data_IF_287257485389
#
_entry.id   IF_287257485389
#
_cell.length_a   1.000
_cell.length_b   1.000
_cell.length_c   1.000
_cell.angle_alpha   90.00
_cell.angle_beta   90.00
_cell.angle_gamma   90.00
#
_symmetry.space_group_name_H-M   'P 1'
#
loop_
_entity.id
_entity.type
_entity.pdbx_description
1 polymer ?
#
# COMPACT_ATOMS: atom_id res chain seq x y z
N UNK A 1 -39.92 -41.26 -1.17
CA UNK A 1 -38.85 -41.50 -0.57
C UNK A 1 -38.00 -40.08 -1.09
N UNK A 2 -36.77 -39.93 0.06
CA UNK A 2 -36.22 -38.98 -0.08
C UNK A 2 -35.40 -39.47 -0.97
N UNK A 3 -34.83 -38.37 -1.96
CA UNK A 3 -33.82 -38.60 -3.17
C UNK A 3 -32.58 -39.52 -2.43
N UNK A 4 -31.97 -40.56 -3.05
CA UNK A 4 -30.53 -41.36 -2.62
C UNK A 4 -29.46 -40.05 -2.34
N UNK A 5 -29.06 -39.72 -1.35
CA UNK A 5 -28.10 -38.88 -1.54
C UNK A 5 -26.62 -39.29 -2.66
N UNK A 6 -25.96 -38.20 -3.51
CA UNK A 6 -25.15 -38.78 -4.42
C UNK A 6 -24.12 -38.94 -4.43
N UNK A 7 -23.27 -40.09 -4.79
CA UNK A 7 -21.91 -40.87 -4.30
C UNK A 7 -21.03 -40.17 -4.62
N UNK A 8 -20.15 -40.33 -3.79
CA UNK A 8 -18.47 -40.06 -3.98
C UNK A 8 -18.43 -39.15 -5.30
N UNK A 9 -18.68 -40.50 -5.95
CA UNK A 9 -17.93 -40.08 -7.28
C UNK A 9 -18.07 -39.13 -8.34
N UNK A 10 -19.96 -39.15 -7.92
CA UNK A 10 -20.78 -37.85 -8.95
C UNK A 10 -20.45 -36.68 -8.14
N UNK A 11 -20.21 -36.59 -6.45
CA UNK A 11 -19.84 -35.39 -5.94
C UNK A 11 -18.31 -34.77 -6.40
N UNK A 12 -17.39 -35.51 -6.48
CA UNK A 12 -16.08 -35.75 -7.90
C UNK A 12 -16.01 -34.97 -8.61
N UNK A 13 -17.22 -35.34 -9.76
CA UNK A 13 -16.99 -34.81 -11.48
C UNK A 13 -17.78 -33.93 -10.71
N UNK A 14 -18.55 -33.19 -10.50
CA UNK A 14 -19.21 -32.19 -9.83
C UNK A 14 -17.93 -30.82 -9.54
N UNK A 15 -16.69 -31.47 -8.44
CA UNK A 15 -15.91 -30.45 -8.54
C UNK A 15 -15.13 -30.03 -9.46
N UNK A 16 -14.97 -31.50 -10.76
CA UNK A 16 -14.09 -31.12 -11.56
C UNK A 16 -14.77 -30.45 -12.56
N UNK A 17 -16.15 -30.76 -12.89
CA UNK A 17 -16.71 -29.58 -13.43
C UNK A 17 -16.70 -28.29 -13.25
N UNK A 18 -16.46 -27.70 -11.45
CA UNK A 18 -16.43 -26.65 -11.03
C UNK A 18 -15.21 -26.27 -11.46
N UNK A 19 -14.21 -27.18 -11.37
CA UNK A 19 -12.92 -26.21 -11.49
C UNK A 19 -12.60 -26.01 -12.62
N UNK A 20 -12.79 -26.69 -14.21
CA UNK A 20 -12.86 -26.68 -15.18
C UNK A 20 -13.50 -25.09 -15.91
N UNK A 21 -14.42 -24.49 -14.83
CA UNK A 21 -15.23 -23.34 -15.35
C UNK A 21 -14.66 -22.54 -14.39
N UNK A 22 -14.04 -23.07 -13.40
CA UNK A 22 -13.18 -21.62 -12.92
C UNK A 22 -11.82 -21.00 -13.33
N UNK A 23 -11.22 -22.16 -13.85
CA UNK A 23 -9.76 -22.03 -14.89
C UNK A 23 -10.09 -21.10 -15.79
N UNK A 24 -11.75 -21.65 -17.00
CA UNK A 24 -12.09 -20.87 -17.74
C UNK A 24 -12.51 -19.68 -18.02
N UNK A 25 -12.95 -19.00 -16.07
CA UNK A 25 -12.68 -17.85 -15.95
C UNK A 25 -11.73 -17.05 -15.46
N UNK A 26 -10.81 -17.85 -15.06
CA UNK A 26 -9.42 -16.58 -14.86
C UNK A 26 -8.86 -16.77 -16.20
N UNK A 27 -8.86 -17.37 -17.23
CA UNK A 27 -8.17 -17.29 -18.27
C UNK A 27 -9.11 -16.24 -19.21
N UNK A 28 -10.48 -16.60 -19.26
CA UNK A 28 -11.54 -15.17 -19.47
C UNK A 28 -10.68 -14.08 -19.32
N UNK A 29 -10.74 -14.24 -17.64
CA UNK A 29 -10.18 -12.31 -16.87
C UNK A 29 -8.93 -12.27 -17.80
N UNK A 30 -7.54 -12.81 -17.96
CA UNK A 30 -6.66 -12.58 -18.34
C UNK A 30 -6.48 -12.40 -19.63
N UNK A 31 -7.11 -12.67 -20.74
CA UNK A 31 -7.77 -12.03 -21.89
C UNK A 31 -7.80 -10.59 -21.61
N UNK A 32 -9.22 -9.94 -20.60
CA UNK A 32 -9.64 -9.14 -20.71
C UNK A 32 -8.44 -8.07 -20.48
N UNK A 33 -7.28 -8.46 -19.42
CA UNK A 33 -6.47 -7.66 -19.09
C UNK A 33 -5.20 -7.55 -19.95
N UNK A 34 -4.95 -8.54 -20.84
CA UNK A 34 -4.50 -8.33 -21.76
C UNK A 34 -4.43 -7.10 -22.92
N UNK A 35 -6.33 -7.00 -22.99
CA UNK A 35 -6.78 -5.91 -24.10
C UNK A 35 -6.85 -4.59 -23.13
N UNK A 36 -6.60 -4.57 -21.71
CA UNK A 36 -6.80 -3.71 -20.90
C UNK A 36 -5.32 -2.97 -21.25
N UNK A 37 -4.19 -3.77 -21.26
CA UNK A 37 -2.81 -3.70 -21.41
C UNK A 37 -2.52 -2.75 -23.13
N UNK A 38 -3.23 -3.39 -24.06
CA UNK A 38 -3.29 -2.55 -25.19
C UNK A 38 -3.63 -1.31 -25.14
N UNK A 39 -4.61 -1.49 -25.01
CA UNK A 39 -5.11 -0.03 -24.88
C UNK A 39 -4.46 1.20 -23.97
N UNK A 40 -3.34 0.21 -23.19
CA UNK A 40 -2.74 1.98 -22.59
C UNK A 40 -0.80 1.69 -23.21
N UNK A 41 -0.60 1.54 -24.24
CA UNK A 41 0.40 1.34 -25.12
C UNK A 41 0.77 2.60 -24.88
N UNK A 42 2.07 2.37 -23.58
CA UNK A 42 3.45 3.34 -23.51
C UNK A 42 3.00 3.90 -21.83
N UNK A 43 1.60 3.14 -21.30
CA UNK A 43 2.02 3.77 -19.86
C UNK A 43 2.71 2.69 -19.03
N UNK A 44 3.58 3.58 -17.86
CA UNK A 44 4.35 3.24 -17.10
C UNK A 44 3.79 2.71 -15.58
N UNK A 45 2.92 2.80 -15.68
CA UNK A 45 2.38 2.84 -14.40
C UNK A 45 1.16 1.19 -14.54
N UNK A 46 1.31 0.03 -13.87
CA UNK A 46 0.60 -1.45 -14.09
C UNK A 46 -0.04 -1.10 -12.88
N UNK A 47 0.34 -0.87 -11.87
CA UNK A 47 -0.42 -0.74 -10.52
C UNK A 47 -1.46 0.48 -10.10
N UNK A 48 -2.72 0.25 -9.81
CA UNK A 48 -3.79 0.53 -8.96
C UNK A 48 -3.82 0.25 -7.47
N UNK A 49 -3.27 0.06 -6.73
CA UNK A 49 -3.06 0.10 -4.94
C UNK A 49 -5.08 0.45 -4.72
N UNK A 50 -5.39 1.57 -5.10
CA UNK A 50 -7.16 1.82 -4.75
C UNK A 50 -7.98 1.12 -5.81
N UNK A 51 -7.96 0.41 -7.08
CA UNK A 51 -8.18 -0.60 -7.40
C UNK A 51 -8.81 -1.90 -6.73
N UNK A 52 -7.31 -2.12 -6.34
CA UNK A 52 -7.10 -3.71 -5.32
C UNK A 52 -7.84 -3.52 -4.12
N UNK A 53 -8.08 -2.50 -3.30
CA UNK A 53 -8.02 -2.12 -2.11
C UNK A 53 -9.87 -2.61 -2.27
N UNK A 54 -10.46 -1.82 -3.46
CA UNK A 54 -11.71 -1.74 -3.22
C UNK A 54 -12.27 -3.33 -4.11
N UNK A 55 -11.85 -3.87 -4.64
CA UNK A 55 -11.91 -5.51 -5.00
C UNK A 55 -11.82 -5.96 -3.80
N UNK A 56 -10.96 -5.79 -2.89
CA UNK A 56 -10.94 -7.26 -1.86
C UNK A 56 -11.79 -6.40 -0.89
N UNK A 57 -12.15 -5.20 -0.43
CA UNK A 57 -13.15 -4.98 0.23
C UNK A 57 -14.62 -5.73 0.23
N UNK A 58 -14.99 -5.48 -1.23
CA UNK A 58 -16.14 -6.19 -2.17
C UNK A 58 -16.43 -7.52 -1.58
N UNK A 59 -14.94 -8.07 -1.96
CA UNK A 59 -15.02 -9.80 -2.04
C UNK A 59 -14.96 -10.01 -0.29
N UNK A 60 -14.55 -9.22 0.38
CA UNK A 60 -14.71 -9.67 2.25
C UNK A 60 -16.43 -9.19 2.18
N UNK A 61 -17.00 -8.39 1.96
CA UNK A 61 -18.20 -7.73 2.49
C UNK A 61 -18.99 -8.54 1.34
N UNK A 62 -19.22 -9.25 0.49
CA UNK A 62 -19.61 -10.37 -0.11
C UNK A 62 -19.63 -11.87 0.30
N UNK A 63 -18.77 -12.10 1.37
CA UNK A 63 -18.05 -13.16 1.71
C UNK A 63 -19.28 -14.18 2.27
N UNK A 64 -19.61 -15.33 1.24
CA UNK A 64 -20.59 -16.06 2.45
C UNK A 64 -20.14 -17.66 2.11
N UNK A 65 -20.58 -18.46 3.38
CA UNK A 65 -19.96 -19.94 3.04
C UNK A 65 -19.07 -20.75 3.87
N UNK A 66 -18.39 -21.55 3.79
CA UNK A 66 -17.63 -22.41 4.78
C UNK A 66 -16.31 -22.04 4.22
N UNK A 67 -15.83 -21.40 3.55
CA UNK A 67 -14.04 -21.23 3.31
C UNK A 67 -13.88 -20.27 3.75
N UNK A 68 -12.83 -20.07 4.69
CA UNK A 68 -12.10 -18.93 5.02
C UNK A 68 -12.01 -17.81 4.09
N UNK A 69 -12.86 -16.88 5.17
CA UNK A 69 -12.18 -14.77 4.13
C UNK A 69 -10.54 -15.03 3.43
N UNK A 70 -10.11 -14.92 4.17
CA UNK A 70 -8.76 -14.92 4.28
C UNK A 70 -8.05 -15.96 3.27
N UNK A 71 -8.56 -17.01 3.01
CA UNK A 71 -8.03 -18.22 2.20
C UNK A 71 -8.53 -17.46 0.50
N UNK A 72 -9.69 -16.81 0.88
CA UNK A 72 -10.06 -16.09 -0.67
C UNK A 72 -9.54 -15.31 -1.25
N UNK A 73 -8.94 -14.13 -0.01
CA UNK A 73 -8.14 -12.76 -0.04
C UNK A 73 -7.21 -13.51 -1.08
N UNK A 74 -6.47 -14.54 -0.48
CA UNK A 74 -5.31 -15.25 -1.03
C UNK A 74 -5.14 -15.46 -2.24
N UNK A 75 -6.25 -16.13 -2.89
CA UNK A 75 -6.41 -16.34 -4.16
C UNK A 75 -6.59 -14.87 -5.21
N UNK A 76 -7.33 -14.25 -4.73
CA UNK A 76 -7.38 -13.17 -5.28
C UNK A 76 -6.20 -12.40 -5.40
N UNK A 77 -5.16 -12.52 -4.75
CA UNK A 77 -3.89 -11.56 -4.25
C UNK A 77 -2.88 -12.47 -5.51
N UNK A 78 -3.19 -13.47 -5.18
CA UNK A 78 -2.14 -14.16 -6.38
C UNK A 78 -2.69 -13.95 -7.32
N UNK A 79 -4.00 -13.83 -7.73
CA UNK A 79 -4.64 -13.71 -9.65
C UNK A 79 -4.53 -12.02 -10.04
N UNK A 80 -4.14 -11.36 -8.76
CA UNK A 80 -4.22 -9.37 -8.84
C UNK A 80 -2.42 -9.63 -9.47
N UNK A 81 -1.80 -10.11 -8.63
CA UNK A 81 -0.30 -10.07 -9.26
C UNK A 81 0.10 -10.82 -10.40
N UNK A 82 -0.10 -12.05 -10.41
CA UNK A 82 0.17 -12.88 -12.16
C UNK A 82 -0.22 -12.21 -13.19
N UNK A 83 -1.68 -11.54 -12.71
CA UNK A 83 -2.13 -9.99 -13.74
C UNK A 83 -1.94 -9.47 -14.29
N UNK A 84 -0.88 -8.52 -12.95
CA UNK A 84 0.00 -7.44 -13.20
C UNK A 84 1.29 -7.36 -14.15
N UNK A 85 2.17 -9.05 -14.16
CA UNK A 85 2.99 -9.38 -14.91
C UNK A 85 2.76 -9.32 -16.36
N UNK A 86 1.19 -9.83 -16.39
CA UNK A 86 0.32 -9.69 -18.13
C UNK A 86 0.52 -8.24 -18.88
N UNK A 87 0.49 -7.13 -17.36
CA UNK A 87 0.65 -5.61 -18.15
C UNK A 87 1.62 -5.15 -18.68
N UNK A 88 2.85 -5.66 -18.06
CA UNK A 88 4.37 -5.15 -18.08
C UNK A 88 5.01 -5.44 -17.26
N UNK A 89 6.48 -5.42 -17.42
CA UNK A 89 7.61 -6.00 -16.85
C UNK A 89 7.20 -5.27 -15.34
N UNK A 90 7.38 -6.00 -14.15
CA UNK A 90 6.58 -5.73 -12.72
C UNK A 90 8.22 -6.58 -11.89
N UNK A 91 7.92 -5.57 -11.05
CA UNK A 91 9.42 -6.11 -9.88
C UNK A 91 9.09 -5.15 -8.94
N UNK A 92 9.89 -5.81 -7.39
CA UNK A 92 9.31 -5.34 -6.14
C UNK A 92 11.06 -5.52 -5.85
N UNK A 93 11.32 -4.39 -5.20
CA UNK A 93 12.47 -4.14 -4.05
C UNK A 93 11.94 -4.03 -2.85
N UNK A 94 12.71 -5.23 -1.95
CA UNK A 94 12.44 -5.67 -0.57
C UNK A 94 13.17 -4.81 0.54
N UNK A 95 12.87 -3.82 1.32
CA UNK A 95 13.95 -4.17 2.57
C UNK A 95 13.75 -5.22 3.30
N UNK A 96 15.03 -6.19 3.28
CA UNK A 96 15.05 -7.61 3.43
C UNK A 96 17.02 -7.46 4.15
N UNK A 97 17.33 -7.36 5.25
CA UNK A 97 18.41 -6.88 6.05
C UNK A 97 18.72 -8.34 6.10
N UNK A 98 20.22 -9.13 5.77
CA UNK A 98 20.58 -10.42 6.73
C UNK A 98 19.85 -10.94 7.56
N UNK A 99 19.55 -10.26 8.70
CA UNK A 99 18.47 -10.56 10.12
C UNK A 99 17.43 -10.45 10.18
N UNK A 100 16.81 -10.01 9.51
CA UNK A 100 15.45 -9.51 9.01
C UNK A 100 14.74 -10.00 8.04
N UNK A 101 13.87 -11.20 7.60
CA UNK A 101 13.10 -11.50 6.52
C UNK A 101 11.40 -10.80 6.33
N UNK A 102 11.14 -10.29 7.79
CA UNK A 102 9.91 -10.06 7.93
C UNK A 102 9.06 -9.20 6.94
N UNK A 103 9.47 -8.42 6.52
CA UNK A 103 9.50 -7.68 5.39
C UNK A 103 9.32 -8.16 4.28
N UNK A 104 9.68 -9.50 3.60
CA UNK A 104 10.06 -10.22 2.48
C UNK A 104 8.85 -10.74 2.97
N UNK A 105 8.49 -11.60 3.58
CA UNK A 105 7.53 -12.55 3.71
C UNK A 105 5.89 -11.66 3.88
N UNK A 106 6.15 -10.51 4.31
CA UNK A 106 4.77 -9.80 4.11
C UNK A 106 4.60 -9.01 2.55
N UNK A 107 5.91 -8.92 1.69
CA UNK A 107 5.87 -8.63 0.48
C UNK A 107 5.24 -9.73 -0.58
N UNK A 108 5.79 -10.94 -0.20
CA UNK A 108 5.58 -12.38 -1.09
C UNK A 108 4.28 -12.51 -0.73
N UNK A 109 3.47 -12.70 0.29
CA UNK A 109 1.98 -12.85 1.16
C UNK A 109 1.33 -11.43 -0.33
N UNK A 110 1.87 -10.26 -0.39
CA UNK A 110 0.93 -9.26 -1.18
C UNK A 110 0.98 -9.61 -2.43
N UNK A 111 2.31 -9.67 -3.08
CA UNK A 111 2.47 -9.67 -4.40
C UNK A 111 2.73 -11.14 -5.34
N UNK A 112 2.47 -12.03 -3.88
CA UNK A 112 2.02 -13.14 -4.48
C UNK A 112 3.71 -14.08 -5.21
N UNK A 113 3.51 -15.53 -6.08
CA UNK A 113 4.34 -15.87 -6.06
C UNK A 113 5.62 -16.12 -7.17
N UNK A 114 5.06 -15.93 -8.15
CA UNK A 114 5.56 -15.25 -9.24
C UNK A 114 6.38 -14.00 -9.58
N UNK A 115 5.99 -13.05 -8.61
CA UNK A 115 6.59 -11.83 -8.86
C UNK A 115 7.67 -11.58 -8.39
N UNK A 116 9.02 -11.22 -9.66
CA UNK A 116 10.35 -10.95 -8.92
C UNK A 116 10.63 -10.15 -7.56
N UNK A 117 10.56 -10.51 -6.33
CA UNK A 117 11.52 -9.89 -5.70
C UNK A 117 12.82 -9.82 -5.52
N UNK A 118 13.54 -8.53 -5.14
CA UNK A 118 14.58 -8.02 -5.39
C UNK A 118 15.14 -7.60 -3.80
N UNK A 119 16.05 -8.21 -2.91
CA UNK A 119 16.08 -7.93 -1.12
C UNK A 119 17.31 -6.96 -1.27
N UNK A 120 17.14 -6.10 -0.17
CA UNK A 120 17.83 -4.66 0.36
C UNK A 120 17.98 -4.65 1.10
N UNK A 121 19.49 -4.20 1.70
CA UNK A 121 19.60 -4.28 2.98
C UNK A 121 19.79 -2.60 3.56
N UNK A 122 19.24 -2.22 3.02
CA UNK A 122 18.42 -0.43 3.07
C UNK A 122 17.77 -0.13 2.56
N UNK A 123 16.58 1.00 3.45
CA UNK A 123 15.65 1.92 2.56
C UNK A 123 15.80 2.88 1.49
N UNK A 124 17.11 2.98 1.85
CA UNK A 124 17.64 3.91 0.90
C UNK A 124 18.14 3.08 -0.42
N UNK A 125 18.47 1.83 -0.27
CA UNK A 125 19.02 1.10 -1.80
C UNK A 125 17.49 0.48 -2.16
N UNK A 126 16.25 0.46 -1.23
CA UNK A 126 15.01 0.45 -1.94
C UNK A 126 14.86 1.96 -2.99
N UNK A 127 14.39 3.48 -2.52
CA UNK A 127 15.00 3.89 -3.31
C UNK A 127 15.58 4.30 -4.42
N UNK A 128 16.61 3.91 -4.20
CA UNK A 128 17.60 3.98 -5.36
C UNK A 128 17.00 2.90 -6.50
N UNK A 129 16.65 1.86 -6.22
CA UNK A 129 16.12 0.67 -7.37
C UNK A 129 14.93 0.78 -7.75
N UNK A 130 14.13 1.67 -7.50
CA UNK A 130 12.79 2.37 -7.82
C UNK A 130 13.67 3.56 -8.69
N UNK A 131 14.55 4.40 -8.15
CA UNK A 131 15.21 5.75 -9.15
C UNK A 131 15.35 5.09 -10.28
N UNK A 132 16.43 4.20 -10.47
CA UNK A 132 16.86 3.36 -11.44
C UNK A 132 16.07 2.74 -12.38
N UNK A 133 14.69 2.28 -12.31
CA UNK A 133 13.72 1.49 -12.88
C UNK A 133 14.61 0.16 -12.81
N UNK A 134 15.19 -0.76 -11.80
CA UNK A 134 15.55 -1.92 -11.85
C UNK A 134 14.66 -2.52 -11.04
N UNK A 135 13.28 -2.12 -10.29
CA UNK A 135 12.38 -2.16 -9.10
C UNK A 135 10.94 -1.12 -9.62
N UNK A 136 10.01 -2.16 -9.53
CA UNK A 136 8.50 -1.06 -9.70
C UNK A 136 8.04 -0.23 -8.70
N UNK A 137 8.29 -1.34 -7.54
CA UNK A 137 7.71 -0.93 -6.21
C UNK A 137 8.63 -1.08 -5.55
N UNK A 138 8.94 -0.78 -4.26
CA UNK A 138 9.30 -0.67 -3.21
C UNK A 138 8.85 -0.81 -2.22
N UNK A 139 9.23 -1.97 -1.23
CA UNK A 139 8.43 -2.14 0.22
C UNK A 139 9.60 -1.72 1.45
N UNK A 140 9.30 -1.35 2.46
CA UNK A 140 9.75 -0.22 2.79
C UNK A 140 9.52 -0.55 4.77
N UNK A 141 10.07 -0.51 5.74
CA UNK A 141 9.22 -0.16 7.08
C UNK A 141 9.04 0.81 7.31
N UNK A 142 7.62 0.66 8.17
CA UNK A 142 7.05 2.07 8.73
C UNK A 142 8.40 2.67 9.79
N UNK A 143 8.12 4.01 9.02
CA UNK A 143 8.99 4.50 10.29
C UNK A 143 9.00 4.90 11.40
N UNK A 144 10.06 4.50 12.59
CA UNK A 144 9.97 4.60 13.91
C UNK A 144 10.42 5.69 14.57
N UNK A 145 10.52 6.22 15.87
CA UNK A 145 10.36 6.91 16.48
C UNK A 145 12.32 7.33 16.58
N UNK A 146 12.91 8.36 16.49
CA UNK A 146 14.14 8.66 16.28
C UNK A 146 15.09 7.85 15.61
N UNK A 147 15.03 7.67 14.45
CA UNK A 147 15.91 7.31 12.96
C UNK A 147 17.11 8.15 13.34
N UNK A 148 17.88 7.74 12.81
CA UNK A 148 19.34 8.28 12.58
C UNK A 148 19.40 8.60 11.14
N UNK A 149 19.12 7.83 9.74
CA UNK A 149 18.95 8.49 8.72
C UNK A 149 17.21 7.76 8.53
N UNK A 150 16.63 8.70 8.46
CA UNK A 150 15.26 8.26 7.88
C UNK A 150 15.12 8.35 6.39
N UNK A 151 14.31 7.35 5.64
CA UNK A 151 14.77 6.99 3.92
C UNK A 151 13.34 7.90 3.93
N UNK A 152 12.58 8.43 4.72
CA UNK A 152 11.11 9.03 4.17
C UNK A 152 11.32 10.36 3.81
N UNK A 153 12.64 11.24 4.29
CA UNK A 153 12.72 12.67 3.99
C UNK A 153 12.92 12.81 2.56
N UNK A 154 13.71 11.80 1.82
CA UNK A 154 13.85 11.91 0.56
C UNK A 154 12.46 11.71 -0.50
N UNK A 155 11.73 11.20 -0.21
CA UNK A 155 10.16 11.49 -0.63
C UNK A 155 9.52 13.07 -0.70
N UNK A 156 10.35 14.25 0.46
CA UNK A 156 10.06 15.55 0.27
C UNK A 156 10.57 16.39 -0.70
N UNK A 157 9.77 16.57 -1.85
CA UNK A 157 10.26 17.17 -3.20
C UNK A 157 8.70 17.38 -4.09
N UNK A 158 8.76 18.17 -4.70
CA UNK A 158 7.76 18.52 -5.43
C UNK A 158 8.42 17.92 -7.05
N UNK A 159 9.58 16.95 -7.21
CA UNK A 159 9.71 16.26 -8.08
C UNK A 159 8.88 15.11 -8.61
N UNK A 160 8.07 15.00 -9.73
CA UNK A 160 6.65 14.32 -10.37
C UNK A 160 7.51 12.80 -10.13
N UNK A 161 8.89 12.70 -10.47
CA UNK A 161 9.73 11.47 -10.70
C UNK A 161 9.96 10.84 -9.04
N UNK A 162 9.81 11.32 -8.33
CA UNK A 162 9.70 10.96 -6.91
C UNK A 162 8.70 10.00 -6.37
N UNK A 163 8.97 9.05 -5.65
CA UNK A 163 8.04 7.81 -5.53
C UNK A 163 7.07 7.81 -4.36
N UNK A 164 6.13 8.04 -4.08
CA UNK A 164 4.70 8.57 -3.20
C UNK A 164 4.67 6.89 -2.55
N UNK A 165 4.37 7.38 -1.40
CA UNK A 165 3.77 6.20 -0.31
C UNK A 165 2.27 5.60 -1.57
N UNK A 166 1.81 4.43 -1.44
CA UNK A 166 0.92 4.15 -2.18
C UNK A 166 -0.16 3.09 -1.60
N UNK A 167 0.73 2.23 -0.25
CA UNK A 167 0.31 1.68 0.23
C UNK A 167 0.90 0.88 1.42
N UNK A 168 -0.14 0.44 2.39
CA UNK A 168 0.37 -0.29 3.86
C UNK A 168 0.26 -1.72 3.56
N UNK A 169 1.28 -2.57 4.55
CA UNK A 169 1.39 -3.75 4.20
C UNK A 169 1.27 -4.18 5.97
N UNK A 170 0.36 -5.75 6.32
CA UNK A 170 -0.41 -6.35 5.35
C UNK A 170 -1.65 -5.73 5.06
N UNK A 171 -2.07 -5.84 3.96
CA UNK A 171 -3.46 -5.21 3.72
C UNK A 171 -4.56 -5.53 4.29
N UNK A 172 -4.67 -7.07 4.78
CA UNK A 172 -5.40 -8.01 5.17
C UNK A 172 -5.02 -8.42 6.24
N UNK A 173 -5.36 -8.16 7.60
CA UNK A 173 -4.76 -8.64 8.44
C UNK A 173 -5.69 -9.72 9.24
N UNK A 174 -4.74 -11.19 10.06
CA UNK A 174 -5.12 -11.95 10.48
C UNK A 174 -5.53 -11.50 11.87
N UNK A 175 -6.66 -11.86 13.09
CA UNK A 175 -7.17 -11.71 13.97
C UNK A 175 -6.09 -12.73 14.99
N UNK A 176 -5.60 -11.83 15.67
CA UNK A 176 -3.98 -12.29 16.40
C UNK A 176 -2.63 -11.99 15.81
N UNK A 177 -3.08 -11.27 14.54
CA UNK A 177 -1.48 -11.38 13.92
C UNK A 177 -1.02 -9.78 15.11
N UNK A 178 -0.17 -9.72 15.47
CA UNK A 178 0.25 -8.77 16.43
C UNK A 178 0.49 -7.70 15.70
N UNK A 179 -0.05 -6.51 16.37
CA UNK A 179 0.58 -4.96 15.66
C UNK A 179 2.21 -4.64 16.40
N UNK A 180 2.73 -4.43 15.14
CA UNK A 180 4.04 -3.94 15.06
C UNK A 180 4.73 -5.11 14.04
N UNK A 181 5.77 -4.43 12.70
CA UNK A 181 5.99 -4.99 11.77
C UNK A 181 5.29 -4.99 10.27
N UNK A 182 4.58 -3.51 10.05
CA UNK A 182 4.04 -3.35 9.22
C UNK A 182 5.40 -2.60 7.94
N UNK A 183 4.81 -2.60 6.68
CA UNK A 183 5.81 -1.77 5.54
C UNK A 183 4.55 -1.22 5.36
N UNK A 184 5.35 0.07 4.55
CA UNK A 184 4.92 0.83 3.02
C UNK A 184 5.56 0.64 1.85
N UNK A 185 4.36 0.51 1.22
CA UNK A 185 4.57 0.62 -0.58
C UNK A 185 4.97 1.79 -0.73
N UNK A 186 6.08 2.17 -1.87
CA UNK A 186 6.74 3.00 -2.64
C UNK A 186 6.31 2.92 -4.36
N UNK A 187 6.12 3.66 -5.06
CA UNK A 187 6.07 3.85 -6.18
C UNK A 187 5.61 5.04 -6.94
N UNK A 188 6.07 5.28 -8.11
CA UNK A 188 5.61 5.89 -8.65
C UNK A 188 3.87 5.97 -9.54
N UNK A 189 3.38 6.35 -8.91
CA UNK A 189 1.83 6.04 -9.35
C UNK A 189 0.93 7.35 -8.71
N UNK A 190 -0.22 8.08 -9.45
CA UNK A 190 -0.88 8.95 -8.97
C UNK A 190 -1.52 8.48 -7.06
N UNK A 191 -1.68 9.37 -6.63
CA UNK A 191 -2.78 8.96 -5.60
C UNK A 191 -4.23 9.05 -6.14
N UNK A 192 -5.14 8.03 -5.69
CA UNK A 192 -6.31 8.33 -5.96
C UNK A 192 -7.20 7.62 -3.93
N UNK A 193 -8.25 8.93 -4.12
CA UNK A 193 -9.00 8.24 -2.83
C UNK A 193 -9.84 7.10 -3.25
N UNK A 194 -9.51 6.10 -1.80
CA UNK A 194 -10.74 4.70 -1.81
C UNK A 194 -11.73 5.08 -1.28
N UNK A 195 -11.77 6.18 -0.12
CA UNK A 195 -12.99 6.70 0.20
C UNK A 195 -13.13 5.74 2.14
N UNK A 196 -11.72 5.33 1.87
CA UNK A 196 -11.35 4.63 3.56
C UNK A 196 -9.48 4.69 3.55
N UNK A 197 -8.73 6.36 3.57
CA UNK A 197 -7.69 6.01 3.38
C UNK A 197 -7.12 7.00 4.42
N UNK A 198 -6.04 7.07 4.76
CA UNK A 198 -4.87 7.59 5.16
C UNK A 198 -3.84 8.41 4.34
N UNK A 199 -3.35 9.48 4.53
CA UNK A 199 -2.65 10.65 3.69
C UNK A 199 -1.62 10.42 5.04
N UNK A 200 -0.17 10.64 3.92
CA UNK A 200 1.22 11.23 4.20
C UNK A 200 1.22 12.45 4.17
N UNK A 201 1.62 13.14 4.95
CA UNK A 201 2.37 14.69 4.61
C UNK A 201 3.93 14.36 5.39
N UNK A 202 4.26 15.29 4.43
CA UNK A 202 5.73 15.77 4.65
C UNK A 202 5.37 17.35 4.99
N UNK A 203 6.39 17.62 6.12
CA UNK A 203 5.83 19.01 6.60
C UNK A 203 7.66 19.81 6.64
N UNK A 204 8.39 20.20 5.98
CA UNK A 204 9.93 20.85 6.08
C UNK A 204 9.27 22.48 7.02
N UNK A 205 9.70 22.43 8.26
CA UNK A 205 10.11 23.98 8.97
C UNK A 205 11.40 24.49 8.99
N UNK A 206 11.54 25.66 8.83
CA UNK A 206 12.60 26.79 9.10
C UNK A 206 13.24 26.82 10.12
N UNK A 207 12.12 26.41 11.33
CA UNK A 207 12.79 26.19 12.55
C UNK A 207 11.94 25.43 13.47
N UNK A 208 12.01 24.65 14.47
CA UNK A 208 11.96 23.59 14.91
C UNK A 208 10.70 23.90 16.02
N UNK A 209 9.82 23.11 15.94
CA UNK A 209 8.24 22.98 16.84
C UNK A 209 8.53 22.17 17.63
N UNK A 210 7.46 22.17 18.66
CA UNK A 210 7.18 21.42 19.32
C UNK A 210 5.50 20.42 18.31
N UNK A 211 6.15 19.02 18.46
CA UNK A 211 4.95 18.25 18.03
C UNK A 211 3.40 18.48 18.58
N UNK A 212 3.10 19.27 19.50
CA UNK A 212 2.16 19.04 20.19
C UNK A 212 1.58 20.56 19.34
N UNK A 213 2.00 21.30 19.30
CA UNK A 213 2.03 22.94 18.67
C UNK A 213 1.48 22.66 17.36
N UNK A 214 2.53 21.90 16.35
CA UNK A 214 2.06 21.81 14.87
C UNK A 214 0.36 20.57 14.78
N UNK A 215 0.61 19.74 15.91
CA UNK A 215 -0.84 19.11 15.97
C UNK A 215 -1.87 19.91 15.82
N UNK A 216 -1.79 20.89 16.89
CA UNK A 216 -2.90 21.98 17.19
C UNK A 216 -3.55 22.52 15.93
N UNK A 217 -2.14 23.25 14.98
CA UNK A 217 -2.59 23.82 14.19
C UNK A 217 -3.32 23.00 13.05
N UNK A 218 -2.93 21.83 12.72
CA UNK A 218 -3.29 20.70 11.70
C UNK A 218 -4.75 20.56 12.13
N UNK A 219 -4.84 20.29 13.29
CA UNK A 219 -6.32 19.93 13.47
C UNK A 219 -7.35 21.18 13.51
N UNK A 220 -6.70 22.50 13.68
CA UNK A 220 -7.60 23.75 13.12
C UNK A 220 -7.82 23.98 12.25
N UNK A 221 -7.14 23.32 11.20
CA UNK A 221 -7.33 22.96 9.62
C UNK A 221 -8.16 21.75 9.12
N UNK A 222 -8.43 21.46 9.78
CA UNK A 222 -9.41 19.84 10.01
C UNK A 222 -8.42 19.09 9.34
N UNK A 223 -7.05 19.17 9.33
CA UNK A 223 -6.65 17.50 9.14
C UNK A 223 -6.14 16.66 10.66
N UNK A 224 -7.28 15.97 10.58
CA UNK A 224 -7.09 15.45 11.71
C UNK A 224 -5.58 14.30 12.06
N UNK A 225 -5.15 14.20 12.59
CA UNK A 225 -3.37 13.55 12.77
C UNK A 225 -3.58 12.40 13.26
N UNK A 226 -2.87 11.19 12.69
CA UNK A 226 -2.61 9.84 13.58
C UNK A 226 -1.27 10.17 14.46
N UNK A 227 -0.39 9.40 13.61
CA UNK A 227 1.29 9.31 14.27
C UNK A 227 2.24 10.27 13.35
N UNK A 228 2.93 10.72 13.99
CA UNK A 228 3.96 11.25 14.01
C UNK A 228 5.63 11.04 13.93
N UNK A 229 6.32 11.60 12.49
CA UNK A 229 7.64 11.04 12.91
C UNK A 229 8.41 12.40 12.84
N UNK A 230 9.93 13.09 13.15
CA UNK A 230 10.38 14.07 13.18
C UNK A 230 11.58 13.64 13.06
N UNK A 231 12.79 14.68 11.81
CA UNK A 231 13.78 14.60 11.76
C UNK A 231 14.42 15.74 11.87
N UNK A 232 15.66 15.98 12.85
CA UNK A 232 16.11 17.53 13.05
C UNK A 232 16.75 17.87 12.38
N UNK A 233 17.23 18.55 11.27
CA UNK A 233 17.95 18.98 10.50
C UNK A 233 19.52 19.42 10.97
N UNK A 234 20.55 18.89 11.17
CA UNK A 234 22.05 19.12 11.07
C UNK A 234 22.01 20.94 11.38
N UNK A 235 23.05 21.25 11.80
CA UNK A 235 23.36 22.76 12.09
C UNK A 235 22.58 23.85 12.27
N UNK A 236 20.79 23.55 13.01
CA UNK A 236 19.74 24.20 13.16
C UNK A 236 19.03 24.51 12.11
N UNK A 237 19.25 23.60 10.98
CA UNK A 237 18.33 23.60 9.79
C UNK A 237 17.28 23.67 10.08
N UNK A 238 16.03 23.52 11.19
CA UNK A 238 15.02 23.36 11.36
C UNK A 238 14.56 22.11 11.10
N UNK A 239 13.48 21.46 11.09
CA UNK A 239 13.14 19.55 11.31
C UNK A 239 11.89 19.89 10.18
N UNK A 240 12.25 18.35 9.93
CA UNK A 240 11.64 17.81 8.48
C UNK A 240 10.39 17.15 9.35
N UNK A 241 9.19 16.89 9.18
CA UNK A 241 8.38 15.99 9.46
C UNK A 241 7.40 15.00 8.95
N UNK A 242 7.12 13.46 9.05
CA UNK A 242 6.48 12.89 8.34
C UNK A 242 4.99 12.49 9.20
N UNK A 243 4.06 12.95 8.88
CA UNK A 243 2.21 12.93 9.90
C UNK A 243 1.45 12.47 8.67
N UNK A 244 0.85 11.37 9.72
CA UNK A 244 -0.04 10.70 8.80
C UNK A 244 -1.74 11.46 9.38
N UNK A 245 -2.42 11.48 8.51
CA UNK A 245 -3.70 12.73 8.46
C UNK A 245 -4.45 11.18 8.07
N UNK A 246 -5.75 11.44 9.12
CA UNK A 246 -6.70 10.36 8.93
C UNK A 246 -7.82 10.51 7.67
N UNK A 247 -7.54 11.01 6.80
CA UNK A 247 -8.02 11.61 5.73
C UNK A 247 -7.41 11.64 4.17
N UNK A 248 -7.99 11.50 2.92
CA UNK A 248 -7.41 11.48 1.95
C UNK A 248 -7.02 12.90 1.45
N UNK A 249 -6.00 13.81 1.38
CA UNK A 249 -5.31 15.14 1.00
C UNK A 249 -4.84 15.04 0.18
N UNK A 250 -5.11 15.57 -1.39
CA UNK A 250 -3.82 15.63 -2.41
C UNK A 250 -3.54 16.88 -2.58
N UNK A 251 -2.71 16.89 -3.40
CA UNK A 251 -1.51 18.46 -3.58
C UNK A 251 -2.57 19.72 -3.63
N UNK A 252 -3.66 19.32 -4.63
CA UNK A 252 -4.55 20.66 -4.34
C UNK A 252 -5.29 21.16 -3.98
N UNK A 253 -5.23 20.25 -2.26
CA UNK A 253 -6.52 20.44 -1.08
C UNK A 253 -6.17 21.69 -0.14
N UNK A 254 -7.46 22.05 -0.24
CA UNK A 254 -7.41 23.68 0.44
C UNK A 254 -7.14 23.81 1.80
N UNK A 255 -6.75 22.58 2.34
CA UNK A 255 -6.36 22.64 4.00
C UNK A 255 -4.66 22.91 4.18
N UNK A 256 -4.18 22.38 2.88
CA UNK A 256 -2.77 22.91 2.35
C UNK A 256 -2.70 24.02 2.88
N UNK A 257 -2.97 24.88 2.01
CA UNK A 257 -3.01 26.36 1.90
C UNK A 257 -3.40 26.61 3.29
N UNK A 258 -4.56 26.48 4.31
CA UNK A 258 -5.05 27.14 5.69
C UNK A 258 -4.08 26.46 6.24
N UNK A 259 -2.98 25.81 6.26
CA UNK A 259 -1.97 24.75 6.92
C UNK A 259 -0.86 26.23 6.49
N UNK A 260 -0.87 26.30 5.64
CA UNK A 260 0.29 27.30 4.92
C UNK A 260 0.06 28.53 5.91
N UNK A 261 -0.82 29.00 5.33
CA UNK A 261 -0.92 30.13 6.47
C UNK A 261 -0.90 30.25 7.77
N UNK A 262 -1.32 29.45 8.47
CA UNK A 262 -1.28 29.37 9.79
C UNK A 262 0.31 29.35 10.06
N UNK A 263 1.70 28.15 9.45
CA UNK A 263 2.42 28.33 9.72
C UNK A 263 3.64 29.54 9.11
N UNK A 264 2.84 30.22 8.56
CA UNK A 264 3.39 31.65 8.02
C UNK A 264 4.92 31.41 7.37
N UNK A 265 5.89 31.86 8.09
CA UNK A 265 7.26 31.89 7.65
C UNK A 265 8.44 30.61 8.51
N UNK A 266 7.58 30.16 8.93
CA UNK A 266 8.14 29.11 9.87
C UNK A 266 7.87 27.36 9.05
N UNK A 267 7.06 27.56 7.88
CA UNK A 267 7.23 26.75 6.99
C UNK A 267 7.55 27.25 5.33
N UNK A 268 8.89 25.84 5.05
CA UNK A 268 9.52 25.44 3.81
C UNK A 268 8.67 25.04 3.11
N UNK A 269 7.64 24.06 3.56
CA UNK A 269 7.12 23.26 2.47
C UNK A 269 6.11 22.48 2.98
N UNK A 270 4.86 22.33 2.67
CA UNK A 270 3.74 20.99 2.64
C UNK A 270 3.20 20.51 1.35
N UNK A 271 3.87 19.23 1.70
CA UNK A 271 3.04 18.22 0.46
C UNK A 271 2.82 17.04 0.68
N UNK A 272 1.93 16.68 -0.36
CA UNK A 272 1.19 14.85 0.48
C UNK A 272 2.67 14.11 -0.45
N UNK A 273 3.35 13.46 0.44
CA UNK A 273 4.15 12.00 0.17
C UNK A 273 3.71 10.83 -0.22
N UNK A 274 2.55 10.78 0.22
CA UNK A 274 1.65 9.02 -0.38
C UNK A 274 0.49 9.36 0.60
N UNK A 275 -0.48 8.59 0.16
CA UNK A 275 -1.73 7.69 0.79
C UNK A 275 -1.51 6.24 0.37
N UNK A 276 -2.65 5.58 1.46
CA UNK A 276 -2.88 4.75 1.11
C UNK A 276 -4.09 3.99 1.83
N UNK A 277 -4.76 3.15 0.93
CA UNK A 277 -6.60 2.70 1.53
C UNK A 277 -6.18 1.92 2.78
N UNK A 278 -6.86 1.89 3.87
CA UNK A 278 -7.15 0.99 5.41
C UNK A 278 -7.04 -0.02 4.70
N UNK A 279 -5.98 -0.65 6.21
CA UNK A 279 -6.11 -2.15 5.15
C UNK A 279 -7.53 -2.74 6.01
N UNK A 280 -7.99 -4.21 5.62
CA UNK A 280 -8.77 -4.81 6.05
C UNK A 280 -8.63 -5.70 7.30
N UNK A 281 -9.33 -5.46 8.57
CA UNK A 281 -9.49 -6.55 9.85
C UNK A 281 -10.46 -7.46 9.41
N UNK A 282 -9.93 -8.37 8.94
CA UNK A 282 -10.87 -10.14 9.00
C UNK A 282 -10.97 -10.11 10.69
N UNK A 283 -12.45 -10.19 10.96
CA UNK A 283 -12.99 -10.51 11.88
C UNK A 283 -13.04 -12.35 12.14
N UNK A 284 -12.40 -12.79 13.37
CA UNK A 284 -12.95 -14.31 13.73
C UNK A 284 -14.08 -14.35 13.44
N UNK A 285 -14.01 -15.57 12.92
CA UNK A 285 -15.46 -16.17 13.04
C UNK A 285 -16.03 -16.80 14.40
N UNK A 286 -17.44 -16.48 14.67
CA UNK A 286 -17.84 -17.04 15.77
C UNK A 286 -18.18 -18.24 15.28
N UNK A 287 -17.38 -19.57 16.15
CA UNK A 287 -17.55 -20.54 15.69
C UNK A 287 -19.24 -20.87 15.69
#
# INVERSE_FOLDING_TARGET
>A
MPPASPSVDALRREIDEIDAAIHDLIMRRARVVERIAQSKAGAKVFIRPGREAGILRRLVARHQGSVPVAAIVRIWREMIAAMTLIQGPFAVAVYAPDDDRRLWDIARDHYGTVTPLAPANTAQAVLRALAEGSATVGVVPVPEEEETDPWWRFLISDDTKTPKIIGRLPFCSRPGQKEGGDALILGAVPLEATGQDHTLLGVELAQDMSRGRLKDMMEAVSLPVGWFRIFHLPGGGGSVHLIEVEDFVDGDDARLGALAEKLGDALVRVLPVGAYALPITLEARKA
#
